data_IF_788785665604
#
_entry.id   IF_788785665604
#
_cell.length_a   1.000
_cell.length_b   1.000
_cell.length_c   1.000
_cell.angle_alpha   90.00
_cell.angle_beta   90.00
_cell.angle_gamma   90.00
#
_symmetry.space_group_name_H-M   'P 1'
#
loop_
_entity.id
_entity.type
_entity.pdbx_description
1 polymer ?
#
# COMPACT_ATOMS: atom_id res chain seq x y z
N UNK A 1 -18.01 -27.72 -29.36
CA UNK A 1 -16.82 -26.66 -29.73
C UNK A 1 -16.77 -25.58 -28.61
N UNK A 2 -16.12 -25.46 -27.98
CA UNK A 2 -15.73 -24.55 -26.33
C UNK A 2 -14.84 -23.50 -27.31
N UNK A 3 -15.35 -22.17 -27.25
CA UNK A 3 -14.45 -20.85 -27.89
C UNK A 3 -13.51 -20.70 -27.11
N UNK A 4 -12.74 -20.37 -28.24
CA UNK A 4 -11.07 -20.33 -28.47
C UNK A 4 -10.38 -19.58 -27.53
N UNK A 5 -11.48 -18.29 -26.81
CA UNK A 5 -10.82 -17.07 -26.32
C UNK A 5 -10.18 -17.08 -24.88
N UNK A 6 -10.92 -18.61 -24.18
CA UNK A 6 -10.15 -18.94 -23.21
C UNK A 6 -8.64 -19.37 -22.95
N UNK A 7 -7.71 -19.66 -23.94
CA UNK A 7 -5.98 -20.37 -23.32
C UNK A 7 -5.00 -19.71 -24.08
N UNK A 8 -5.38 -18.39 -24.14
CA UNK A 8 -4.06 -17.28 -23.83
C UNK A 8 -4.26 -16.29 -23.74
N UNK A 9 -4.58 -16.26 -21.87
CA UNK A 9 -3.91 -14.76 -21.07
C UNK A 9 -2.81 -14.28 -21.21
N UNK A 10 -2.61 -13.90 -22.32
CA UNK A 10 -1.23 -12.88 -22.42
C UNK A 10 -2.18 -11.26 -21.34
N UNK A 11 -1.65 -10.53 -21.07
CA UNK A 11 -1.67 -9.31 -20.51
C UNK A 11 -0.91 -8.62 -21.52
N UNK A 12 -1.61 -8.05 -22.51
CA UNK A 12 -0.97 -7.38 -23.45
C UNK A 12 -1.63 -5.79 -23.46
N UNK A 13 -1.04 -4.92 -23.26
CA UNK A 13 -1.21 -3.39 -23.09
C UNK A 13 -1.33 -2.95 -24.75
N UNK A 14 -3.08 -3.19 -24.66
CA UNK A 14 -3.30 -2.99 -25.94
C UNK A 14 -3.15 -1.66 -26.38
N UNK A 15 -3.17 -0.65 -25.29
CA UNK A 15 -2.91 0.86 -25.72
C UNK A 15 -2.17 1.79 -24.44
N UNK A 16 -0.91 1.69 -24.77
CA UNK A 16 -0.07 2.64 -23.81
C UNK A 16 -1.14 3.97 -24.02
N UNK A 17 -1.64 4.76 -22.77
CA UNK A 17 -2.35 5.87 -22.48
C UNK A 17 -1.13 6.98 -22.70
N UNK A 18 -1.58 7.71 -24.02
CA UNK A 18 -0.84 9.01 -23.85
C UNK A 18 -0.27 9.97 -22.71
N UNK A 19 0.69 10.37 -22.28
CA UNK A 19 0.57 11.17 -21.13
C UNK A 19 0.37 10.76 -19.60
N UNK A 20 0.16 9.73 -19.39
CA UNK A 20 -0.08 8.82 -18.19
C UNK A 20 -1.65 9.09 -17.62
N UNK A 21 -2.83 9.53 -18.37
CA UNK A 21 -3.83 10.69 -18.38
C UNK A 21 -5.25 9.64 -17.66
N UNK A 22 -5.01 8.17 -17.71
CA UNK A 22 -5.68 7.42 -16.90
C UNK A 22 -4.93 7.27 -15.71
N UNK A 23 -3.97 7.10 -15.28
CA UNK A 23 -3.17 6.88 -13.72
C UNK A 23 -3.51 8.69 -13.02
N UNK A 24 -3.37 9.50 -13.76
CA UNK A 24 -3.43 10.94 -13.59
C UNK A 24 -5.13 10.96 -13.01
N UNK A 25 -6.15 10.92 -13.79
CA UNK A 25 -7.21 11.43 -13.41
C UNK A 25 -7.17 10.12 -11.95
N UNK A 26 -7.31 8.50 -11.81
CA UNK A 26 -7.16 7.73 -10.77
C UNK A 26 -6.50 8.72 -9.64
N UNK A 27 -5.23 9.01 -9.75
CA UNK A 27 -4.20 9.52 -8.56
C UNK A 27 -4.74 11.02 -7.84
N UNK A 28 -5.34 11.59 -8.97
CA UNK A 28 -6.30 12.72 -8.71
C UNK A 28 -7.44 12.95 -7.83
N UNK A 29 -8.32 11.93 -8.25
CA UNK A 29 -9.26 11.17 -7.41
C UNK A 29 -9.08 10.89 -6.04
N UNK A 30 -7.86 10.46 -5.67
CA UNK A 30 -7.48 9.27 -4.75
C UNK A 30 -6.50 11.34 -3.84
N UNK A 31 -5.93 11.87 -4.26
CA UNK A 31 -5.61 13.01 -3.30
C UNK A 31 -6.80 14.15 -2.94
N UNK A 32 -8.25 14.17 -3.58
CA UNK A 32 -9.25 14.78 -3.67
C UNK A 32 -9.70 14.20 -2.36
N UNK A 33 -10.07 12.59 -1.99
CA UNK A 33 -10.43 12.44 -0.97
C UNK A 33 -9.44 12.11 0.15
N UNK A 34 -8.44 11.51 0.21
CA UNK A 34 -7.78 11.13 0.82
C UNK A 34 -6.15 12.08 1.56
N UNK A 35 -5.93 13.28 0.49
CA UNK A 35 -4.80 14.37 0.49
C UNK A 35 -3.59 13.28 -0.08
N UNK A 36 -2.79 14.43 0.34
CA UNK A 36 -1.41 14.07 0.19
C UNK A 36 -0.36 14.13 1.24
N UNK A 37 0.68 13.26 1.29
CA UNK A 37 1.49 12.66 -0.50
C UNK A 37 0.85 11.19 -0.17
N UNK A 38 0.59 10.78 -1.63
CA UNK A 38 0.53 9.44 -1.90
C UNK A 38 1.18 8.90 -1.97
N UNK A 39 1.12 7.52 -0.99
CA UNK A 39 2.62 6.63 -1.37
C UNK A 39 2.04 4.97 -1.69
N UNK A 40 2.84 5.28 -2.45
CA UNK A 40 2.21 3.86 -3.70
C UNK A 40 3.79 2.60 -3.78
N UNK A 41 3.30 1.81 -2.40
CA UNK A 41 3.68 0.58 -2.35
C UNK A 41 3.66 -0.84 -3.19
N UNK A 42 4.78 -1.12 -4.06
CA UNK A 42 4.48 -1.97 -4.90
C UNK A 42 5.40 -3.16 -4.42
N UNK A 43 4.39 -4.13 -4.34
CA UNK A 43 5.15 -6.01 -3.88
C UNK A 43 5.24 -7.10 -4.54
N UNK A 44 5.09 -6.17 -6.07
CA UNK A 44 5.69 -7.34 -7.27
C UNK A 44 6.75 -8.35 -7.10
N UNK A 45 7.16 -9.34 -7.41
CA UNK A 45 8.81 -9.65 -7.29
C UNK A 45 9.47 -9.23 -8.21
N UNK A 46 11.09 -8.58 -7.72
CA UNK A 46 12.00 -8.27 -9.33
C UNK A 46 12.39 -9.37 -9.89
N UNK A 47 12.01 -10.49 -9.52
CA UNK A 47 12.96 -11.62 -10.40
C UNK A 47 11.35 -12.26 -11.05
N UNK A 48 10.82 -12.39 -12.03
CA UNK A 48 9.97 -13.28 -12.31
C UNK A 48 10.87 -14.03 -13.56
N UNK A 49 10.33 -15.41 -13.43
CA UNK A 49 10.25 -16.75 -14.56
C UNK A 49 9.77 -16.11 -15.89
N UNK A 50 8.59 -15.26 -15.63
CA UNK A 50 8.11 -14.66 -16.82
C UNK A 50 7.80 -13.35 -16.41
N UNK A 51 8.47 -12.46 -17.60
CA UNK A 51 8.26 -11.00 -17.36
C UNK A 51 6.47 -10.59 -17.71
N UNK A 52 5.91 -10.37 -16.25
CA UNK A 52 4.61 -10.32 -16.50
C UNK A 52 4.04 -9.04 -15.47
N UNK A 53 4.31 -9.19 -14.39
CA UNK A 53 4.31 -8.31 -13.33
C UNK A 53 5.21 -7.28 -13.48
N UNK A 54 6.21 -7.22 -14.09
CA UNK A 54 7.57 -5.94 -14.36
C UNK A 54 7.02 -5.76 -14.49
N UNK A 55 6.06 -6.20 -16.07
CA UNK A 55 5.60 -4.81 -17.45
C UNK A 55 4.91 -3.84 -16.52
N UNK A 56 3.64 -4.28 -15.64
CA UNK A 56 2.79 -3.39 -14.89
C UNK A 56 3.34 -2.63 -13.77
N UNK A 57 4.47 -2.68 -13.52
CA UNK A 57 5.35 -2.28 -12.19
C UNK A 57 5.99 -0.85 -13.48
N UNK A 58 6.91 -1.69 -14.35
CA UNK A 58 7.83 -0.44 -15.21
C UNK A 58 6.55 1.01 -15.75
N UNK A 59 4.78 0.54 -16.47
CA UNK A 59 4.17 1.28 -16.69
C UNK A 59 3.89 2.55 -15.68
N UNK A 60 3.73 2.08 -14.21
CA UNK A 60 2.95 2.42 -12.82
C UNK A 60 4.24 3.09 -12.65
N UNK A 61 5.16 2.79 -12.47
CA UNK A 61 6.74 4.04 -12.31
C UNK A 61 6.85 5.18 -13.04
N UNK A 62 6.74 4.53 -14.44
CA UNK A 62 6.67 5.73 -15.67
C UNK A 62 5.92 6.80 -15.25
N UNK A 63 4.68 6.13 -15.30
CA UNK A 63 3.49 7.37 -15.14
C UNK A 63 3.88 8.19 -13.85
N UNK A 64 3.98 7.62 -12.93
CA UNK A 64 4.10 8.73 -11.16
C UNK A 64 5.19 9.22 -11.79
N UNK A 65 6.48 8.93 -12.01
CA UNK A 65 7.53 9.51 -12.55
C UNK A 65 7.23 11.21 -13.44
N UNK A 66 6.31 10.95 -14.29
CA UNK A 66 5.71 11.37 -15.43
C UNK A 66 4.77 12.69 -14.71
N UNK A 67 3.66 12.20 -14.15
CA UNK A 67 3.08 13.30 -13.04
C UNK A 67 3.90 13.86 -11.89
N UNK A 68 4.77 13.64 -11.29
CA UNK A 68 5.81 13.64 -10.42
C UNK A 68 6.27 15.16 -11.05
N UNK A 69 6.41 15.34 -12.63
CA UNK A 69 6.78 16.80 -12.74
C UNK A 69 5.97 18.00 -12.76
N UNK A 70 4.99 17.35 -12.48
CA UNK A 70 4.25 18.46 -11.96
C UNK A 70 3.29 18.58 -10.33
N UNK A 71 4.23 18.55 -10.00
CA UNK A 71 3.78 18.14 -8.15
C UNK A 71 4.79 19.06 -7.60
N UNK A 72 4.42 19.44 -6.73
CA UNK A 72 5.44 20.00 -5.57
C UNK A 72 5.98 18.71 -4.97
N UNK A 73 7.26 18.83 -4.17
CA UNK A 73 8.40 18.17 -3.73
C UNK A 73 7.44 17.53 -2.60
N UNK A 74 6.72 18.24 -2.10
CA UNK A 74 5.77 17.92 -0.39
C UNK A 74 4.74 17.29 -0.95
N UNK A 75 4.63 17.27 -2.13
CA UNK A 75 3.01 16.26 -2.62
C UNK A 75 3.42 15.24 -4.01
N UNK A 76 4.95 15.32 -3.79
CA UNK A 76 5.26 13.91 -4.18
C UNK A 76 5.08 12.77 -4.43
N UNK A 77 4.33 11.78 -5.75
CA UNK A 77 3.95 10.46 -4.99
C UNK A 77 5.11 9.97 -4.46
N UNK A 78 5.21 9.08 -3.35
CA UNK A 78 6.13 7.85 -3.21
C UNK A 78 5.84 6.71 -3.86
N UNK A 79 6.74 6.46 -4.55
CA UNK A 79 6.98 4.84 -4.92
C UNK A 79 7.84 4.56 -4.63
N UNK A 80 7.34 3.39 -3.92
CA UNK A 80 7.99 2.16 -3.10
C UNK A 80 7.95 0.57 -3.69
N UNK A 81 8.92 -0.08 -3.91
CA UNK A 81 9.37 -1.19 -4.40
C UNK A 81 9.47 -1.88 -3.39
N UNK A 82 8.82 -3.20 -3.06
CA UNK A 82 9.15 -3.71 -1.91
C UNK A 82 9.35 -5.54 -2.29
N UNK A 83 10.48 -5.98 -2.13
CA UNK A 83 10.34 -7.18 -2.43
C UNK A 83 10.64 -8.39 -1.53
N UNK A 84 9.36 -8.32 -0.95
CA UNK A 84 9.14 -8.99 0.47
C UNK A 84 9.49 -10.74 0.34
N UNK A 85 9.67 -11.36 -1.02
CA UNK A 85 10.67 -12.51 -1.23
C UNK A 85 11.74 -12.49 -0.57
N UNK A 86 12.13 -11.62 -0.81
CA UNK A 86 13.92 -11.14 -0.16
C UNK A 86 14.08 -9.99 1.45
N UNK A 87 13.03 -10.33 1.71
CA UNK A 87 12.78 -9.50 3.43
C UNK A 87 12.74 -10.16 4.44
N UNK A 88 13.57 -10.26 5.62
CA UNK A 88 13.55 -10.82 6.83
C UNK A 88 12.29 -9.87 7.44
N UNK A 89 11.47 -10.93 8.43
CA UNK A 89 10.58 -10.91 9.26
C UNK A 89 10.91 -9.23 9.74
N UNK A 90 11.89 -8.91 10.16
CA UNK A 90 12.54 -8.04 10.94
C UNK A 90 12.99 -6.44 10.44
N UNK A 91 13.29 -7.04 9.34
CA UNK A 91 13.24 -6.16 8.10
C UNK A 91 12.19 -5.16 7.51
N UNK A 92 11.04 -5.99 7.22
CA UNK A 92 10.26 -5.32 6.57
C UNK A 92 9.25 -4.41 7.24
N UNK A 93 9.57 -4.06 8.69
CA UNK A 93 9.11 -3.33 9.62
C UNK A 93 10.26 -1.76 9.32
N UNK A 94 11.53 -2.10 9.53
CA UNK A 94 12.09 -0.49 9.12
C UNK A 94 12.37 -0.36 7.65
N UNK A 95 11.96 -1.10 6.93
CA UNK A 95 11.94 -0.16 5.25
C UNK A 95 10.63 0.50 5.22
N UNK A 96 9.80 0.44 5.91
CA UNK A 96 8.09 1.23 5.86
C UNK A 96 8.23 2.12 7.22
N UNK A 97 9.33 2.08 8.54
CA UNK A 97 9.35 2.81 9.29
C UNK A 97 9.95 3.91 8.55
N UNK A 98 11.45 3.43 7.90
CA UNK A 98 12.17 4.54 7.48
C UNK A 98 11.59 5.05 6.02
N UNK A 99 10.63 4.54 5.70
CA UNK A 99 9.40 5.15 4.46
C UNK A 99 8.86 6.63 5.27
N UNK A 100 9.54 7.62 5.90
CA UNK A 100 8.93 8.44 6.86
C UNK A 100 7.90 9.54 6.42
N UNK A 101 7.31 8.78 4.95
CA UNK A 101 5.84 9.95 4.45
C UNK A 101 4.36 9.57 5.54
N UNK A 102 4.72 8.17 6.68
CA UNK A 102 3.75 8.12 7.67
C UNK A 102 3.70 9.19 8.79
N UNK A 103 4.66 9.59 8.92
CA UNK A 103 4.84 10.93 9.89
C UNK A 103 4.02 12.38 9.54
N UNK A 104 4.66 12.22 8.33
CA UNK A 104 3.91 13.28 7.36
C UNK A 104 2.48 13.85 6.98
N UNK A 105 1.65 12.60 6.94
CA UNK A 105 0.48 12.75 6.45
C UNK A 105 -0.24 12.80 7.94
N UNK A 106 0.18 13.10 8.55
CA UNK A 106 -0.69 13.54 10.11
C UNK A 106 -0.42 15.18 9.84
N UNK A 107 -1.22 16.36 9.49
CA UNK A 107 -1.25 17.37 9.40
C UNK A 107 -1.80 18.32 10.80
N UNK A 108 -1.00 19.17 11.66
CA UNK A 108 -1.72 19.78 12.30
C UNK A 108 -3.62 20.43 11.88
N UNK A 109 -4.78 19.73 12.08
CA UNK A 109 -5.99 20.48 11.91
C UNK A 109 -6.90 20.79 12.78
N UNK A 110 -7.07 22.29 12.73
CA UNK A 110 -8.08 22.74 13.41
C UNK A 110 -9.25 21.62 13.82
N UNK A 111 -9.55 21.67 15.34
CA UNK A 111 -10.65 20.42 15.28
C UNK A 111 -11.68 21.20 14.73
N UNK A 112 -12.54 19.84 14.96
CA UNK A 112 -13.94 20.03 14.39
C UNK A 112 -14.49 20.86 15.92
N UNK A 113 -15.15 21.54 16.01
CA UNK A 113 -16.25 22.54 17.43
C UNK A 113 -16.52 21.46 18.39
N UNK A 114 -15.83 21.26 19.20
CA UNK A 114 -15.68 20.24 20.38
C UNK A 114 -14.75 19.23 20.52
N UNK A 115 -13.91 19.13 19.65
CA UNK A 115 -12.68 18.28 20.06
C UNK A 115 -11.16 19.22 19.93
N UNK A 116 -10.65 19.06 21.18
CA UNK A 116 -9.30 19.93 20.90
C UNK A 116 -8.17 19.24 20.41
N UNK A 117 -7.33 20.11 19.75
CA UNK A 117 -6.05 20.10 18.84
C UNK A 117 -6.11 18.33 18.48
N UNK A 118 -6.67 18.25 17.49
CA UNK A 118 -5.55 16.46 16.74
C UNK A 118 -5.03 16.84 15.82
N UNK A 119 -4.15 16.08 15.08
CA UNK A 119 -3.98 15.96 13.90
C UNK A 119 -4.71 15.20 13.00
N UNK A 120 -5.18 15.78 11.49
CA UNK A 120 -5.83 15.00 10.65
C UNK A 120 -5.16 14.10 9.49
N UNK A 121 -5.66 13.03 9.42
CA UNK A 121 -5.27 12.26 8.07
C UNK A 121 -4.86 13.43 6.87
N UNK A 122 -3.87 13.58 5.79
CA UNK A 122 -3.42 14.31 5.57
C UNK A 122 -3.19 13.17 4.03
N UNK A 123 -2.50 12.33 4.06
CA UNK A 123 -2.06 10.96 3.00
C UNK A 123 -2.80 9.77 3.33
N UNK A 124 -2.14 9.00 2.29
CA UNK A 124 -2.59 7.71 2.07
C UNK A 124 -1.60 6.27 1.39
N UNK A 125 -1.06 5.28 1.83
CA UNK A 125 -0.87 4.22 1.63
C UNK A 125 -1.50 3.53 0.45
N UNK A 126 -1.01 3.38 -0.60
CA UNK A 126 -1.96 2.28 -1.57
C UNK A 126 -1.03 1.17 -1.58
N UNK A 127 -1.37 -0.36 -1.21
CA UNK A 127 -0.30 -1.16 -1.39
C UNK A 127 -1.01 -1.98 -2.60
N UNK A 128 -0.23 -2.49 -3.44
CA UNK A 128 -0.20 -3.40 -4.55
C UNK A 128 0.49 -4.67 -4.83
N UNK A 129 -0.41 -5.75 -4.61
CA UNK A 129 0.12 -7.24 -5.16
C UNK A 129 -0.96 -7.83 -5.78
N UNK A 130 0.06 -8.30 -7.67
CA UNK A 130 -0.78 -8.38 -8.33
C UNK A 130 -0.75 -10.75 -7.94
N UNK A 131 -0.25 -10.77 -7.07
CA UNK A 131 0.23 -12.46 -6.63
C UNK A 131 -0.91 -12.63 -5.81
N UNK A 132 -0.98 -12.21 -4.91
CA UNK A 132 -1.93 -12.58 -3.60
C UNK A 132 -2.07 -11.07 -2.41
N UNK A 133 -3.02 -11.95 -2.29
CA UNK A 133 -4.12 -11.15 -0.90
C UNK A 133 -3.14 -11.23 0.24
N UNK A 134 -2.46 -12.14 0.73
CA UNK A 134 -1.71 -12.62 2.04
C UNK A 134 -0.75 -10.84 1.59
N UNK A 135 0.63 -10.63 0.85
CA UNK A 135 1.50 -10.30 1.09
C UNK A 135 0.84 -8.78 0.96
N UNK A 136 0.02 -8.73 0.63
CA UNK A 136 -0.66 -6.95 1.04
C UNK A 136 -1.09 -7.24 2.19
N UNK A 137 -1.88 -7.87 2.91
CA UNK A 137 -2.47 -7.83 3.94
C UNK A 137 -1.20 -7.54 5.22
N UNK A 138 -0.39 -8.73 4.79
CA UNK A 138 0.89 -8.28 5.81
C UNK A 138 1.80 -6.96 5.78
N UNK A 139 1.68 -6.35 4.43
CA UNK A 139 2.49 -5.21 4.23
C UNK A 139 1.40 -3.84 5.05
N UNK A 140 -0.11 -4.30 5.08
CA UNK A 140 -0.80 -2.93 5.21
C UNK A 140 -0.95 -3.56 6.81
N UNK A 141 -0.65 -4.70 7.78
CA UNK A 141 -0.25 -4.71 9.11
C UNK A 141 0.80 -4.09 9.71
N UNK A 142 2.02 -4.28 8.41
CA UNK A 142 3.27 -3.49 9.10
C UNK A 142 3.05 -2.13 9.08
N UNK A 143 2.82 -1.33 8.24
CA UNK A 143 2.02 0.13 7.94
C UNK A 143 1.33 0.46 9.49
N UNK A 144 0.17 -0.69 9.73
CA UNK A 144 -0.57 -0.28 10.75
C UNK A 144 0.03 -0.52 11.90
N UNK A 145 0.96 -1.29 12.62
CA UNK A 145 1.90 -1.31 13.30
C UNK A 145 2.77 0.21 13.51
N UNK A 146 3.28 0.58 12.77
CA UNK A 146 3.92 1.97 13.03
C UNK A 146 3.12 2.97 13.53
N UNK A 147 1.62 3.31 12.47
CA UNK A 147 1.08 4.05 12.81
C UNK A 147 0.26 3.86 14.29
N UNK A 148 0.07 3.02 15.07
CA UNK A 148 -0.01 2.50 16.13
C UNK A 148 0.81 2.96 17.52
N UNK A 149 1.99 3.07 16.55
CA UNK A 149 3.09 2.86 17.79
C UNK A 149 3.30 4.23 18.07
N UNK A 150 2.72 5.05 16.79
CA UNK A 150 2.81 6.27 16.69
C UNK A 150 1.82 7.31 17.44
N UNK A 151 0.66 6.46 17.22
CA UNK A 151 -0.77 6.80 18.35
C UNK A 151 -0.62 6.65 19.62
N UNK A 152 0.26 5.51 20.28
CA UNK A 152 0.51 5.78 21.48
C UNK A 152 1.22 6.23 22.00
N UNK A 153 2.51 6.71 21.54
CA UNK A 153 3.46 7.30 21.74
C UNK A 153 2.87 8.86 21.82
N UNK A 154 1.98 9.74 20.96
CA UNK A 154 0.90 10.59 21.39
C UNK A 154 -0.21 10.65 22.04
N UNK A 155 -0.74 9.68 22.68
CA UNK A 155 -1.58 9.48 23.87
C UNK A 155 -0.50 9.27 25.08
N UNK A 156 1.20 9.55 25.26
CA UNK A 156 1.42 9.46 26.38
C UNK A 156 1.88 7.85 26.96
N UNK A 157 1.36 6.86 26.37
CA UNK A 157 1.22 5.83 26.75
C UNK A 157 2.45 4.42 26.72
N UNK A 158 3.34 5.77 26.14
CA UNK A 158 4.40 4.32 25.75
C UNK A 158 5.90 5.49 25.56
N UNK A 159 6.88 5.74 25.89
CA UNK A 159 7.96 6.84 25.96
C UNK A 159 8.93 6.73 24.43
N UNK A 160 8.54 6.00 23.52
CA UNK A 160 9.17 6.42 22.13
C UNK A 160 8.14 5.50 21.49
N UNK A 161 8.27 6.26 20.23
CA UNK A 161 7.16 5.83 18.76
C UNK A 161 7.45 4.23 18.79
N UNK A 162 7.80 3.10 18.98
CA UNK A 162 7.88 1.77 18.91
C UNK A 162 7.55 1.06 20.01
N UNK A 163 6.56 -0.31 19.15
CA UNK A 163 6.07 -1.39 19.86
C UNK A 163 6.76 -2.73 19.35
N UNK A 164 7.31 -3.60 20.86
CA UNK A 164 7.83 -5.08 20.51
C UNK A 164 6.94 -5.85 19.73
N UNK A 165 7.38 -6.70 18.75
CA UNK A 165 6.58 -7.51 17.60
C UNK A 165 5.87 -8.40 18.92
N UNK A 166 6.78 -8.81 20.25
CA UNK A 166 5.65 -10.13 21.10
C UNK A 166 4.81 -9.33 21.95
N UNK A 167 4.18 -7.73 22.01
CA UNK A 167 3.44 -7.24 23.03
C UNK A 167 2.45 -7.71 22.57
N UNK A 168 1.43 -7.88 23.45
CA UNK A 168 0.08 -7.94 24.05
C UNK A 168 -0.85 -7.46 22.85
N UNK A 169 -0.40 -5.88 22.50
CA UNK A 169 -0.63 -4.79 21.65
C UNK A 169 -0.63 -5.17 20.55
N UNK A 170 0.47 -6.45 19.54
CA UNK A 170 0.57 -6.35 18.58
C UNK A 170 0.08 -7.60 18.21
N UNK A 171 -0.04 -8.65 19.41
CA UNK A 171 -0.57 -9.95 19.06
C UNK A 171 -2.23 -9.76 18.66
N UNK A 172 -2.90 -8.70 19.26
CA UNK A 172 -4.12 -8.39 19.37
C UNK A 172 -4.39 -7.54 17.91
N UNK A 173 -3.25 -6.88 17.40
CA UNK A 173 -3.19 -6.75 16.11
C UNK A 173 -3.12 -7.62 15.04
N UNK A 174 -2.15 -8.80 15.12
CA UNK A 174 -2.10 -9.37 14.27
C UNK A 174 -3.78 -10.24 14.14
N UNK A 175 -4.44 -10.28 15.09
CA UNK A 175 -5.46 -10.86 15.08
C UNK A 175 -6.81 -10.51 14.34
N UNK A 176 -6.77 -8.87 14.73
CA UNK A 176 -7.54 -8.62 13.70
C UNK A 176 -7.57 -8.21 12.03
N UNK A 177 -6.19 -8.35 11.76
CA UNK A 177 -5.46 -8.40 10.46
C UNK A 177 -5.59 -9.38 10.17
N UNK A 178 -5.63 -10.74 10.53
CA UNK A 178 -6.00 -12.60 10.53
C UNK A 178 -7.63 -12.07 9.77
N UNK A 179 -8.41 -11.62 11.32
CA UNK A 179 -10.05 -11.85 10.60
C UNK A 179 -10.51 -10.99 9.57
N UNK A 180 -9.76 -9.66 9.52
CA UNK A 180 -9.70 -9.05 8.34
C UNK A 180 -8.95 -9.61 6.72
N UNK A 181 -8.01 -10.53 6.86
CA UNK A 181 -7.73 -11.61 5.62
C UNK A 181 -8.66 -12.26 5.10
N UNK A 182 -9.48 -13.23 6.09
CA UNK A 182 -10.27 -14.27 5.80
C UNK A 182 -11.68 -13.86 5.33
N UNK A 183 -11.88 -12.47 6.43
CA UNK A 183 -12.86 -11.73 5.46
C UNK A 183 -13.01 -11.16 3.80
N UNK A 184 -11.51 -10.87 3.88
CA UNK A 184 -11.60 -10.64 2.50
C UNK A 184 -11.22 -11.53 1.23
N UNK A 185 -10.70 -12.67 1.84
CA UNK A 185 -10.24 -13.98 1.01
C UNK A 185 -11.98 -14.43 0.44
N UNK A 186 -12.59 -14.46 1.27
CA UNK A 186 -14.19 -14.95 0.38
C UNK A 186 -14.39 -14.47 -1.08
N UNK A 187 -13.91 -12.66 -1.31
CA UNK A 187 -13.99 -11.80 -2.29
C UNK A 187 -13.33 -12.60 -3.45
N UNK A 188 -11.57 -13.10 -3.11
CA UNK A 188 -10.95 -13.33 -4.22
C UNK A 188 -10.69 -14.76 -4.22
N UNK A 189 -11.19 -15.76 -3.33
CA UNK A 189 -11.68 -17.14 -3.13
C UNK A 189 -12.61 -17.65 -4.44
N UNK A 190 -13.09 -17.19 -5.18
CA UNK A 190 -13.64 -17.55 -6.42
C UNK A 190 -13.18 -17.18 -7.86
N UNK A 191 -11.48 -17.47 -7.65
CA UNK A 191 -10.79 -17.75 -8.62
C UNK A 191 -10.68 -19.40 -8.62
N UNK A 192 -10.94 -19.74 -9.76
CA UNK A 192 -10.91 -21.31 -10.04
C UNK A 192 -9.55 -21.93 -9.91
N UNK A 193 -8.95 -22.44 -8.44
CA UNK A 193 -8.02 -23.55 -8.78
C UNK A 193 -8.10 -24.28 -6.98
N UNK A 194 -9.28 -24.25 -6.74
CA UNK A 194 -9.45 -25.58 -5.81
C UNK A 194 -10.33 -27.06 -6.52
N UNK A 195 -9.67 -28.11 -6.18
CA UNK A 195 -9.82 -29.74 -6.80
C UNK A 195 -10.21 -29.60 -8.15
N UNK A 196 -9.15 -30.61 -8.73
CA UNK A 196 -9.14 -32.05 -9.51
C UNK A 196 -8.39 -32.67 -8.82
#
# INVERSE_FOLDING_TARGET
MSPKWYRNRRFQLTSVTPFAEIPGKHLNNLMRRYGSPIMFVNLVKKREKKKHESLLSDVISNAIKYLNQFLSPEHAIQYIHLDMARMNKGTDAKVLDNAGGFQEACSAGGGAPGHQAGRLQTGLARVNCVDCLDRTNTAQFAIGKCVLAHQLFALGLIGEPVIEFDSDCVRLLEGLYEDHGDTLALQYGGSQLVHR
#
